data_IF_678134855685
#
_entry.id   IF_678134855685
#
_cell.length_a   1.000
_cell.length_b   1.000
_cell.length_c   1.000
_cell.angle_alpha   90.00
_cell.angle_beta   90.00
_cell.angle_gamma   90.00
#
_symmetry.space_group_name_H-M   'P 1'
#
loop_
_entity.id
_entity.type
_entity.pdbx_description
1 polymer ?
#
# COMPACT_ATOMS: atom_id res chain seq x y z
N UNK A 1 -20.83 15.84 -8.78
CA UNK A 1 -19.68 15.98 -9.23
C UNK A 1 -18.82 14.88 -8.99
N UNK A 2 -17.79 14.28 -9.66
CA UNK A 2 -16.91 13.42 -9.58
C UNK A 2 -15.78 14.18 -9.49
N UNK A 3 -15.13 14.03 -8.26
CA UNK A 3 -13.79 15.01 -7.79
C UNK A 3 -12.62 13.60 -7.93
N UNK A 4 -11.30 14.73 -8.40
CA UNK A 4 -10.26 13.08 -8.20
C UNK A 4 -9.44 14.14 -7.32
N UNK A 5 -8.80 13.84 -6.20
CA UNK A 5 -7.85 14.16 -5.21
C UNK A 5 -6.46 12.82 -5.40
N UNK A 6 -5.51 13.54 -5.47
CA UNK A 6 -4.04 12.61 -5.34
C UNK A 6 -3.00 13.04 -4.20
N UNK A 7 -2.49 12.23 -3.29
CA UNK A 7 -1.54 12.25 -2.90
C UNK A 7 -0.18 11.78 -3.17
N UNK A 8 1.10 11.76 -2.96
CA UNK A 8 2.35 11.74 -3.42
C UNK A 8 3.45 11.98 -2.21
N UNK A 9 4.31 11.52 -2.06
CA UNK A 9 5.23 11.75 -1.57
C UNK A 9 6.30 10.75 -1.12
N UNK A 10 6.98 10.47 0.01
CA UNK A 10 7.36 9.49 0.99
C UNK A 10 6.78 8.98 2.18
N UNK A 11 7.07 7.41 2.66
CA UNK A 11 6.35 7.20 3.57
C UNK A 11 7.04 5.95 4.00
N UNK A 12 7.54 5.70 5.42
CA UNK A 12 7.82 4.43 6.05
C UNK A 12 6.27 3.62 6.76
N UNK A 13 6.49 2.16 5.32
CA UNK A 13 5.34 1.22 5.48
C UNK A 13 5.57 -0.26 6.11
N UNK A 14 4.96 -0.40 6.92
CA UNK A 14 5.46 -1.72 7.53
C UNK A 14 5.01 -2.80 6.58
N UNK A 15 6.05 -3.86 6.46
CA UNK A 15 6.22 -4.54 5.85
C UNK A 15 6.39 -6.04 6.38
N UNK A 16 6.27 -6.91 5.67
CA UNK A 16 7.03 -8.54 6.41
C UNK A 16 8.03 -8.70 5.77
N UNK A 17 8.98 -9.47 6.41
CA UNK A 17 10.21 -9.44 5.84
C UNK A 17 10.25 -10.82 5.20
N UNK A 18 10.29 -10.81 3.90
CA UNK A 18 10.44 -12.45 3.51
C UNK A 18 12.00 -13.17 3.04
N UNK A 19 11.42 -14.35 3.66
CA UNK A 19 12.99 -15.51 3.78
C UNK A 19 12.59 -16.31 1.98
N UNK A 20 14.20 -16.33 2.26
CA UNK A 20 13.88 -17.53 1.34
C UNK A 20 14.00 -19.22 1.52
N UNK A 21 13.44 -20.12 1.59
CA UNK A 21 13.54 -21.72 2.40
C UNK A 21 13.80 -22.56 0.86
N UNK A 22 14.45 -23.71 1.27
CA UNK A 22 13.88 -25.03 0.48
C UNK A 22 13.28 -25.62 1.08
N UNK A 23 11.94 -25.59 -0.05
CA UNK A 23 11.34 -26.73 -0.47
C UNK A 23 11.26 -27.87 -1.46
N UNK A 24 11.26 -28.94 -1.03
CA UNK A 24 10.86 -29.98 -2.12
C UNK A 24 9.58 -29.98 -3.01
N UNK A 25 9.60 -30.12 -3.86
CA UNK A 25 8.93 -30.39 -4.97
C UNK A 25 8.56 -31.88 -5.57
N UNK A 26 7.18 -31.99 -6.17
CA UNK A 26 7.14 -33.44 -5.74
C UNK A 26 8.00 -34.15 -6.76
N UNK A 27 8.70 -33.74 -7.86
CA UNK A 27 9.55 -34.43 -8.69
C UNK A 27 10.90 -34.36 -7.94
N UNK A 28 10.87 -33.96 -6.37
CA UNK A 28 11.98 -34.61 -5.44
C UNK A 28 13.44 -33.48 -5.82
N UNK A 29 13.08 -32.73 -6.93
CA UNK A 29 13.94 -31.24 -7.08
C UNK A 29 13.67 -30.49 -5.83
N UNK A 30 14.73 -29.67 -4.98
CA UNK A 30 14.52 -29.08 -3.80
C UNK A 30 14.90 -27.05 -4.60
N UNK A 31 13.72 -26.43 -4.10
CA UNK A 31 13.86 -25.28 -4.96
C UNK A 31 13.88 -24.04 -3.73
N UNK A 32 13.99 -23.06 -4.35
CA UNK A 32 14.30 -22.05 -3.15
C UNK A 32 12.85 -21.12 -3.24
N UNK A 33 11.86 -20.93 -2.10
CA UNK A 33 10.64 -19.97 -2.31
C UNK A 33 10.99 -18.92 -1.16
N UNK A 34 10.15 -17.95 -1.78
CA UNK A 34 10.33 -17.04 -0.86
C UNK A 34 8.89 -17.16 0.08
N UNK A 35 8.83 -16.86 1.40
CA UNK A 35 8.00 -17.14 2.71
C UNK A 35 8.01 -15.82 3.32
N UNK A 36 6.69 -15.45 3.09
CA UNK A 36 6.46 -14.37 4.65
C UNK A 36 7.03 -14.98 5.77
N UNK A 37 7.42 -13.37 6.37
CA UNK A 37 7.71 -14.34 8.07
C UNK A 37 6.78 -13.44 8.60
N UNK A 38 7.02 -13.97 10.18
CA UNK A 38 6.18 -13.13 11.12
C UNK A 38 6.47 -11.83 11.34
N UNK A 39 8.14 -11.17 11.39
CA UNK A 39 8.92 -10.25 11.30
C UNK A 39 8.48 -9.08 10.37
N UNK A 40 8.35 -8.03 11.26
CA UNK A 40 7.59 -6.74 10.18
C UNK A 40 9.24 -5.96 10.52
N UNK A 41 9.05 -4.92 9.32
CA UNK A 41 9.84 -4.28 9.20
C UNK A 41 9.76 -2.51 8.64
N UNK A 42 9.89 -1.98 9.18
CA UNK A 42 10.00 -0.47 8.19
C UNK A 42 10.73 -0.50 7.45
N UNK A 43 10.08 -0.16 6.11
CA UNK A 43 10.62 0.34 4.90
C UNK A 43 10.18 1.64 4.74
N UNK A 44 11.20 2.76 4.27
CA UNK A 44 10.92 3.86 3.45
C UNK A 44 10.84 4.02 2.22
N UNK A 45 9.40 3.82 1.52
CA UNK A 45 9.10 3.91 0.11
C UNK A 45 9.14 5.44 -0.35
N UNK A 46 9.57 5.67 -1.35
CA UNK A 46 9.90 6.87 -2.36
C UNK A 46 9.01 7.15 -3.32
N UNK A 47 8.55 7.85 -4.06
CA UNK A 47 7.92 8.47 -5.14
C UNK A 47 6.32 7.27 -5.21
N UNK A 48 6.23 7.01 -3.96
CA UNK A 48 4.65 6.46 -3.93
C UNK A 48 3.46 7.40 -4.10
N UNK A 49 2.21 7.36 -4.83
CA UNK A 49 0.77 8.03 -5.12
C UNK A 49 -0.33 7.33 -5.20
N UNK A 50 -1.45 7.65 -4.42
CA UNK A 50 -2.56 7.61 -4.41
C UNK A 50 -3.43 8.26 -4.68
N UNK A 51 -4.47 8.18 -5.86
CA UNK A 51 -5.02 9.31 -6.56
C UNK A 51 -6.37 8.60 -6.20
N UNK A 52 -7.40 9.22 -5.56
CA UNK A 52 -8.72 9.02 -5.55
C UNK A 52 -9.73 9.83 -6.42
N UNK A 53 -10.74 8.95 -6.52
CA UNK A 53 -11.81 9.39 -7.28
C UNK A 53 -13.44 8.85 -6.69
N UNK A 54 -14.12 9.63 -6.72
CA UNK A 54 -14.99 9.95 -6.03
C UNK A 54 -16.25 10.97 -5.83
N UNK A 55 -17.12 10.48 -5.03
CA UNK A 55 -17.91 12.22 -4.37
C UNK A 55 -17.69 12.49 -3.07
N UNK A 56 -17.95 13.45 -2.69
CA UNK A 56 -17.97 14.52 -1.75
C UNK A 56 -17.55 13.40 0.32
N UNK A 57 -18.43 12.86 0.61
CA UNK A 57 -18.14 12.59 1.82
C UNK A 57 -17.02 11.32 2.22
N UNK A 58 -17.37 10.28 0.88
CA UNK A 58 -16.50 9.33 0.89
C UNK A 58 -14.81 9.54 0.61
N UNK A 59 -15.01 10.66 -0.47
CA UNK A 59 -13.50 11.13 -1.00
C UNK A 59 -12.86 11.56 0.29
N UNK A 60 -13.23 12.52 1.16
CA UNK A 60 -12.67 12.96 2.28
C UNK A 60 -12.42 11.93 3.18
N UNK A 61 -13.26 10.80 3.61
CA UNK A 61 -12.51 9.46 3.82
C UNK A 61 -11.72 8.63 3.43
N UNK A 62 -11.40 8.68 2.37
CA UNK A 62 -10.24 7.90 1.53
C UNK A 62 -9.16 8.40 1.91
N UNK A 63 -9.43 10.08 1.99
CA UNK A 63 -8.12 11.01 2.38
C UNK A 63 -7.69 10.94 4.07
N UNK A 64 -8.26 10.58 4.49
CA UNK A 64 -7.73 11.02 5.90
C UNK A 64 -7.70 9.14 6.25
N UNK A 65 -8.44 8.51 5.78
CA UNK A 65 -8.02 6.98 5.58
C UNK A 65 -6.68 6.82 4.82
N UNK A 66 -6.11 7.39 4.12
CA UNK A 66 -4.90 7.35 3.27
C UNK A 66 -3.70 7.56 4.57
N UNK A 67 -4.12 8.38 5.24
CA UNK A 67 -2.67 9.00 5.69
C UNK A 67 -1.76 7.91 6.60
N UNK A 68 -2.92 6.54 6.86
CA UNK A 68 -2.17 5.30 8.09
C UNK A 68 -1.72 4.46 6.90
N UNK A 69 -2.23 5.04 5.65
CA UNK A 69 -1.29 4.32 5.16
C UNK A 69 -0.42 4.84 3.49
N UNK A 70 0.51 3.69 3.22
CA UNK A 70 1.69 3.71 2.25
C UNK A 70 1.10 3.48 0.98
N UNK A 71 0.88 4.26 -0.19
CA UNK A 71 0.35 2.99 -1.46
C UNK A 71 1.36 2.32 -1.92
N UNK A 72 1.39 1.14 -2.67
CA UNK A 72 1.94 -0.02 -2.99
C UNK A 72 2.39 0.37 -4.59
N UNK A 73 3.62 1.99 -4.88
CA UNK A 73 3.43 2.56 -5.65
C UNK A 73 2.67 3.45 -6.40
N UNK A 74 2.46 3.23 -7.54
CA UNK A 74 1.29 4.28 -7.95
C UNK A 74 -0.17 3.45 -7.99
N UNK A 75 -1.05 4.13 -7.47
CA UNK A 75 -1.99 3.64 -7.06
C UNK A 75 -3.66 4.67 -7.02
N UNK A 76 -4.27 4.35 -8.40
CA UNK A 76 -5.23 5.02 -8.72
C UNK A 76 -7.06 3.80 -8.27
N UNK A 77 -7.50 4.34 -7.60
CA UNK A 77 -8.33 3.83 -7.04
C UNK A 77 -9.73 4.58 -6.36
N UNK A 78 -11.13 4.03 -6.57
CA UNK A 78 -12.28 4.97 -6.42
C UNK A 78 -12.08 5.15 -5.24
N UNK A 79 -13.00 5.69 -4.23
CA UNK A 79 -12.94 5.80 -2.69
C UNK A 79 -13.60 4.98 -2.09
N UNK A 80 -14.46 4.52 -2.62
CA UNK A 80 -15.53 3.21 -1.94
C UNK A 80 -14.92 2.02 -2.14
N UNK A 81 -13.95 1.67 -2.88
CA UNK A 81 -13.29 0.55 -2.37
C UNK A 81 -11.95 0.56 -1.91
N UNK A 82 -11.26 2.02 -1.88
CA UNK A 82 -10.21 1.50 -1.02
C UNK A 82 -10.78 1.82 0.65
N UNK A 83 -11.95 2.66 0.59
CA UNK A 83 -12.72 2.36 1.69
C UNK A 83 -13.17 0.97 2.23
N UNK A 84 -13.70 -0.34 1.68
CA UNK A 84 -13.60 -1.38 1.92
C UNK A 84 -12.54 -1.91 2.13
N UNK A 85 -11.00 -2.09 1.47
CA UNK A 85 -10.06 -2.51 2.05
C UNK A 85 -8.85 -2.01 1.46
N UNK A 86 -8.51 -1.10 1.94
CA UNK A 86 -7.25 -0.09 2.15
C UNK A 86 -5.64 -1.10 1.86
N UNK A 87 -5.70 -1.99 2.66
CA UNK A 87 -4.68 -2.94 2.85
C UNK A 87 -4.22 -3.25 1.45
N UNK A 88 -5.39 -3.73 0.74
CA UNK A 88 -5.31 -4.38 -0.97
C UNK A 88 -3.80 -3.39 -1.56
N UNK A 89 -4.28 -1.89 -1.36
CA UNK A 89 -3.36 -0.75 -2.18
C UNK A 89 -2.62 -0.42 -1.69
N UNK A 90 -2.65 -0.66 -0.06
CA UNK A 90 -1.29 0.10 0.45
C UNK A 90 -1.19 -1.00 2.24
N UNK A 91 0.36 -0.47 2.39
CA UNK A 91 0.75 -1.23 3.75
C UNK A 91 0.30 -0.09 4.62
N UNK A 92 0.15 -0.12 5.95
CA UNK A 92 0.18 0.56 7.45
C UNK A 92 1.71 1.44 7.22
N UNK A 93 1.41 2.76 7.83
CA UNK A 93 2.65 3.14 7.92
C UNK A 93 2.56 4.37 8.06
N UNK A 94 3.47 5.52 7.70
CA UNK A 94 3.43 6.73 8.10
C UNK A 94 4.05 8.02 7.51
N UNK A 95 3.38 8.69 6.83
CA UNK A 95 3.63 9.88 5.80
C UNK A 95 5.17 10.33 6.30
N UNK A 96 6.30 10.37 5.78
CA UNK A 96 7.30 11.32 6.14
C UNK A 96 7.28 12.66 5.37
N UNK A 97 6.88 12.63 4.17
CA UNK A 97 6.65 13.55 3.18
C UNK A 97 5.38 13.79 2.36
N UNK A 98 4.71 14.43 2.18
CA UNK A 98 3.41 14.46 1.57
C UNK A 98 3.14 15.63 1.03
N UNK A 99 2.66 15.90 0.16
CA UNK A 99 1.86 17.01 -0.75
C UNK A 99 0.84 16.09 -1.61
N UNK A 100 -0.26 17.08 -1.61
CA UNK A 100 -1.80 16.90 -2.10
C UNK A 100 -2.01 17.63 -3.07
N UNK A 101 -2.46 17.19 -4.31
CA UNK A 101 -3.23 17.91 -5.79
C UNK A 101 -4.81 17.59 -5.60
N UNK A 102 -5.28 18.56 -5.60
CA UNK A 102 -6.73 18.49 -5.20
C UNK A 102 -7.94 19.39 -6.57
#
# INVERSE_FOLDING_TARGET
>A
MVKRIAFYGKGEAKIHVKQRFWKRRKDGIKQRYWRKTKRIKSQVIDNVRFEFYGKGKDLYKAVVKAHHYIPKGFVHVSAEKFLENPSKYGFEGEWIEKEIES
#
